data_IF_925598221459
#
_entry.id   IF_925598221459
#
_cell.length_a   1.000
_cell.length_b   1.000
_cell.length_c   1.000
_cell.angle_alpha   90.00
_cell.angle_beta   90.00
_cell.angle_gamma   90.00
#
_symmetry.space_group_name_H-M   'P 1'
#
loop_
_entity.id
_entity.type
_entity.pdbx_description
1 polymer ?
#
# COMPACT_ATOMS: atom_id res chain seq x y z
N UNK A 1 4.20 12.82 -26.19
CA UNK A 1 2.91 13.47 -25.11
C UNK A 1 2.21 12.15 -25.17
N UNK A 2 2.10 11.20 -25.05
CA UNK A 2 1.70 9.65 -25.03
C UNK A 2 0.04 9.96 -24.45
N UNK A 3 -0.95 10.00 -25.10
CA UNK A 3 -2.33 9.56 -25.02
C UNK A 3 -3.01 8.76 -24.72
N UNK A 4 -3.29 8.23 -23.14
CA UNK A 4 -3.77 6.78 -23.10
C UNK A 4 -5.00 6.98 -23.34
N UNK A 5 -6.07 7.33 -23.96
CA UNK A 5 -7.62 7.04 -24.29
C UNK A 5 -8.09 6.41 -24.44
N UNK A 6 -8.64 5.35 -23.57
CA UNK A 6 -9.58 3.93 -23.26
C UNK A 6 -8.53 3.01 -22.99
N UNK A 7 -7.58 3.11 -22.33
CA UNK A 7 -6.72 2.30 -21.83
C UNK A 7 -6.62 2.05 -20.69
N UNK A 8 -6.96 0.63 -20.25
CA UNK A 8 -7.58 -0.23 -19.04
C UNK A 8 -6.25 -0.96 -18.60
N UNK A 9 -5.53 -0.22 -17.66
CA UNK A 9 -4.42 -1.42 -17.13
C UNK A 9 -5.33 -2.39 -15.84
N UNK A 10 -4.95 -3.78 -15.84
CA UNK A 10 -5.54 -4.50 -15.25
C UNK A 10 -4.30 -4.38 -13.86
N UNK A 11 -3.16 -4.45 -14.02
CA UNK A 11 -2.24 -4.53 -12.71
C UNK A 11 -1.07 -2.96 -13.05
N UNK A 12 -0.61 -2.06 -11.98
CA UNK A 12 0.00 -1.21 -12.39
C UNK A 12 1.60 -1.68 -11.30
N UNK A 13 2.58 -2.01 -11.27
CA UNK A 13 4.02 -2.33 -10.37
C UNK A 13 4.23 -0.57 -10.23
N UNK A 14 4.32 0.22 -8.96
CA UNK A 14 4.76 0.65 -8.74
C UNK A 14 6.39 0.99 -8.07
N UNK A 15 7.70 0.99 -8.63
CA UNK A 15 8.84 -0.21 -8.24
C UNK A 15 9.49 1.24 -7.36
N UNK A 16 9.33 2.41 -7.47
CA UNK A 16 10.28 3.85 -6.74
C UNK A 16 9.53 4.67 -6.79
N UNK A 17 9.61 5.79 -6.16
CA UNK A 17 9.44 6.67 -5.91
C UNK A 17 9.11 7.67 -7.07
N UNK A 18 10.17 7.75 -7.39
CA UNK A 18 10.03 8.43 -9.22
C UNK A 18 9.14 7.89 -9.59
N UNK A 19 8.51 6.37 -10.06
CA UNK A 19 6.94 6.34 -10.75
C UNK A 19 6.04 6.70 -9.85
N UNK A 20 5.86 6.36 -8.44
CA UNK A 20 5.22 7.06 -8.08
C UNK A 20 4.77 8.45 -8.40
N UNK A 21 5.71 9.01 -8.40
CA UNK A 21 5.91 10.90 -8.75
C UNK A 21 5.06 10.66 -10.06
N UNK A 22 5.67 9.94 -10.67
CA UNK A 22 5.21 10.05 -12.45
C UNK A 22 3.95 9.84 -12.43
N UNK A 23 3.14 9.02 -12.21
CA UNK A 23 2.15 7.96 -11.96
C UNK A 23 1.46 9.28 -11.10
N UNK A 24 1.03 9.47 -10.17
CA UNK A 24 0.59 10.55 -9.43
C UNK A 24 0.43 11.70 -10.38
N UNK A 25 1.23 12.56 -10.69
CA UNK A 25 1.01 13.68 -11.43
C UNK A 25 0.51 13.47 -13.06
N UNK A 26 0.59 12.31 -13.69
CA UNK A 26 0.30 11.75 -14.76
C UNK A 26 -1.31 11.85 -14.97
N UNK A 27 -2.17 10.93 -14.01
CA UNK A 27 -3.57 10.61 -13.80
C UNK A 27 -4.54 11.64 -13.41
N UNK A 28 -3.84 12.76 -13.18
CA UNK A 28 -4.92 14.16 -12.92
C UNK A 28 -5.13 14.78 -14.73
N UNK A 29 -4.40 14.28 -15.33
CA UNK A 29 -5.04 14.51 -16.76
C UNK A 29 -5.06 13.28 -17.74
N UNK A 30 -5.29 12.36 -17.64
CA UNK A 30 -5.44 11.26 -18.72
C UNK A 30 -6.83 10.44 -18.25
N UNK A 31 -7.96 9.62 -18.79
CA UNK A 31 -8.77 8.66 -18.47
C UNK A 31 -8.42 7.54 -18.30
N UNK A 32 -7.02 7.00 -17.60
CA UNK A 32 -6.37 5.87 -17.64
C UNK A 32 -7.03 5.43 -16.58
N UNK A 33 -8.13 4.00 -16.63
CA UNK A 33 -8.30 3.58 -15.75
C UNK A 33 -7.19 1.96 -15.42
N UNK A 34 -6.80 2.12 -14.16
CA UNK A 34 -6.40 1.37 -13.38
C UNK A 34 -6.94 0.53 -12.64
N UNK A 35 -7.13 -0.59 -12.44
CA UNK A 35 -7.90 -2.06 -11.81
C UNK A 35 -6.83 -2.11 -10.18
N UNK A 36 -5.75 -2.25 -10.66
CA UNK A 36 -5.11 -2.57 -9.35
C UNK A 36 -3.77 -2.32 -9.42
N UNK A 37 -3.04 -1.64 -7.95
CA UNK A 37 -1.73 -1.03 -7.51
C UNK A 37 -0.63 -2.67 -7.04
N UNK A 38 0.09 -2.50 -7.46
CA UNK A 38 1.36 -3.10 -6.64
C UNK A 38 2.49 -2.09 -6.10
N UNK A 39 3.07 -2.24 -5.33
CA UNK A 39 3.69 -1.30 -4.66
C UNK A 39 4.79 -1.58 -4.10
N UNK A 40 6.24 -1.68 -4.54
CA UNK A 40 8.03 -1.97 -4.18
C UNK A 40 8.04 -1.69 -3.12
N UNK A 41 9.38 -2.28 -2.66
CA UNK A 41 10.05 -2.30 -1.14
C UNK A 41 11.00 -1.09 -1.67
N UNK A 42 11.19 -0.24 -2.65
CA UNK A 42 12.46 1.00 -2.56
C UNK A 42 11.40 2.26 -2.23
N UNK A 43 9.94 1.71 -1.81
CA UNK A 43 8.91 2.99 -1.59
C UNK A 43 9.24 4.09 -0.29
N UNK A 44 9.71 5.50 -0.25
CA UNK A 44 9.77 5.86 0.86
C UNK A 44 8.56 6.05 1.84
N UNK A 45 8.21 5.25 2.37
CA UNK A 45 6.95 5.20 3.77
C UNK A 45 6.93 6.69 3.46
N UNK A 46 7.26 7.54 3.89
CA UNK A 46 7.15 8.83 4.26
C UNK A 46 7.25 9.54 2.95
N UNK A 47 6.83 9.20 1.82
CA UNK A 47 6.57 10.04 0.73
C UNK A 47 5.05 10.12 0.38
N UNK A 48 4.78 11.43 0.87
CA UNK A 48 3.09 12.56 0.81
C UNK A 48 2.76 11.81 -0.72
N UNK A 49 3.29 11.60 -1.59
CA UNK A 49 2.69 11.05 -3.52
C UNK A 49 2.17 10.08 -2.59
N UNK A 50 3.01 9.11 -1.93
CA UNK A 50 2.18 7.40 -1.78
C UNK A 50 1.01 7.59 -0.76
N UNK A 51 1.23 8.07 -0.32
CA UNK A 51 0.06 8.10 0.95
C UNK A 51 -1.20 8.90 0.11
N UNK A 52 -1.08 9.90 -0.57
CA UNK A 52 -2.08 10.35 -1.55
C UNK A 52 -2.83 9.47 -2.18
N UNK A 53 -2.11 8.69 -2.91
CA UNK A 53 -2.07 7.63 -3.97
C UNK A 53 -2.96 6.46 -3.04
N UNK A 54 -3.06 5.92 -1.95
CA UNK A 54 -3.26 4.86 -0.72
C UNK A 54 -4.81 5.83 -0.71
N UNK A 55 -4.83 7.35 -0.24
CA UNK A 55 -5.66 7.37 0.19
C UNK A 55 -6.96 7.87 -1.21
N UNK A 56 -6.74 7.85 -2.76
CA UNK A 56 -6.92 7.72 -3.44
C UNK A 56 -8.09 6.50 -3.68
N UNK A 57 -7.26 5.53 -3.61
CA UNK A 57 -7.40 4.22 -3.87
C UNK A 57 -8.64 4.11 -2.80
N UNK A 58 -8.57 4.41 -1.87
CA UNK A 58 -9.92 3.93 -0.75
C UNK A 58 -11.18 4.91 -0.84
N UNK A 59 -11.06 6.46 -1.13
CA UNK A 59 -12.16 6.87 -1.43
C UNK A 59 -12.66 6.71 -2.72
N UNK A 60 -12.15 6.09 -3.84
CA UNK A 60 -13.39 5.46 -4.91
C UNK A 60 -13.19 6.09 -5.90
N UNK A 61 -11.92 7.06 -6.22
CA UNK A 61 -11.54 7.94 -7.22
C UNK A 61 -11.88 7.33 -8.50
N UNK A 62 -12.70 7.84 -9.75
CA UNK A 62 -12.66 7.41 -10.88
C UNK A 62 -11.71 6.99 -11.99
N UNK A 63 -10.73 7.68 -11.75
CA UNK A 63 -9.44 7.92 -12.09
C UNK A 63 -8.40 7.50 -11.17
N UNK A 64 -8.80 6.82 -10.40
CA UNK A 64 -7.88 6.34 -9.38
C UNK A 64 -7.47 4.80 -9.45
N UNK A 65 -6.75 4.25 -9.17
CA UNK A 65 -6.39 2.39 -9.28
C UNK A 65 -7.60 2.01 -7.79
N UNK A 66 -8.38 0.95 -8.31
CA UNK A 66 -9.86 0.87 -7.50
C UNK A 66 -8.93 0.08 -6.83
N UNK A 67 -8.03 -0.63 -6.10
CA UNK A 67 -7.37 -1.70 -5.32
C UNK A 67 -6.04 -1.86 -4.93
N UNK A 68 -5.19 -2.21 -4.25
CA UNK A 68 -3.64 -1.88 -4.17
C UNK A 68 -3.60 -3.68 -3.64
N UNK A 69 -3.50 -4.37 -4.76
CA UNK A 69 -2.95 -5.98 -4.79
C UNK A 69 -1.39 -6.24 -4.58
N UNK A 70 -0.74 -5.76 -4.40
CA UNK A 70 0.37 -6.09 -3.68
C UNK A 70 1.36 -4.97 -2.84
N UNK A 71 1.68 -5.12 -1.42
CA UNK A 71 2.25 -4.31 -0.89
C UNK A 71 3.57 -4.67 -0.37
N UNK A 72 4.75 -4.06 -1.04
CA UNK A 72 6.23 -5.03 0.05
C UNK A 72 6.99 -3.40 0.67
N UNK A 73 7.28 -4.29 2.19
CA UNK A 73 8.08 -3.32 2.62
C UNK A 73 9.42 -4.01 2.73
N UNK A 74 10.18 -3.39 2.19
CA UNK A 74 11.84 -3.22 2.73
C UNK A 74 12.12 -3.41 4.46
N UNK A 75 13.78 -3.43 4.18
CA UNK A 75 14.05 -3.50 6.22
C UNK A 75 13.89 -2.24 6.70
N UNK A 76 13.04 -2.22 7.50
CA UNK A 76 12.52 -1.35 8.56
C UNK A 76 11.58 -0.56 8.53
N UNK A 77 10.91 -0.58 7.27
CA UNK A 77 10.35 0.62 6.53
C UNK A 77 8.62 0.51 7.03
N UNK A 78 8.27 -0.88 7.88
CA UNK A 78 6.69 -1.00 8.11
C UNK A 78 6.12 -0.07 8.65
N UNK A 79 6.92 0.03 9.78
CA UNK A 79 6.64 0.66 11.36
C UNK A 79 6.42 2.07 10.82
N UNK A 80 7.24 2.75 9.86
CA UNK A 80 7.67 4.42 9.29
C UNK A 80 6.00 4.22 8.98
N UNK A 81 5.92 3.44 7.72
CA UNK A 81 4.88 3.56 6.99
C UNK A 81 3.23 3.76 7.99
N UNK A 82 3.14 2.98 8.71
CA UNK A 82 2.07 2.81 9.90
C UNK A 82 2.02 3.98 10.77
N UNK A 83 2.89 4.92 10.76
CA UNK A 83 3.03 6.23 11.39
C UNK A 83 2.12 7.47 10.94
N UNK A 84 2.78 7.33 9.31
CA UNK A 84 2.23 8.12 8.35
C UNK A 84 1.04 8.12 7.53
N UNK A 85 1.09 6.73 7.70
CA UNK A 85 -0.30 5.92 7.28
C UNK A 85 -1.62 6.50 8.41
N UNK A 86 -1.41 6.41 9.49
CA UNK A 86 -2.39 7.11 10.86
C UNK A 86 -2.61 8.30 10.10
N UNK A 87 -2.43 9.22 9.39
CA UNK A 87 -2.96 10.46 9.26
C UNK A 87 -4.09 10.20 8.03
N UNK A 88 -4.29 8.74 7.66
CA UNK A 88 -5.07 8.48 6.92
C UNK A 88 -6.51 8.67 7.48
N UNK A 89 -7.97 9.14 7.20
CA UNK A 89 -9.20 9.18 7.75
C UNK A 89 -9.68 7.67 8.19
N UNK A 90 -9.36 6.87 6.51
CA UNK A 90 -9.70 5.54 6.75
C UNK A 90 -8.36 4.61 7.33
N UNK A 91 -8.21 4.56 8.94
CA UNK A 91 -7.12 3.64 9.48
C UNK A 91 -7.49 2.33 9.20
N UNK A 92 -7.73 1.55 8.18
CA UNK A 92 -7.81 0.48 7.81
C UNK A 92 -6.99 0.22 5.63
N UNK A 93 -5.92 -0.34 5.98
CA UNK A 93 -5.45 -0.46 4.42
C UNK A 93 -5.54 -1.60 3.90
N UNK A 94 -6.84 -1.65 2.63
CA UNK A 94 -6.87 -2.95 2.30
C UNK A 94 -6.03 -3.89 1.43
N UNK A 95 -5.16 -4.61 0.95
CA UNK A 95 -4.50 -4.89 0.39
C UNK A 95 -4.42 -6.48 -0.29
N UNK A 96 -4.45 -7.14 -0.82
CA UNK A 96 -4.74 -8.76 -1.39
C UNK A 96 -3.19 -9.26 -0.99
N UNK A 97 -2.04 -8.56 -1.23
CA UNK A 97 -0.33 -9.09 -0.72
C UNK A 97 0.09 -8.60 0.29
N UNK A 98 0.32 -8.82 1.20
CA UNK A 98 1.53 -8.16 2.21
C UNK A 98 3.02 -8.94 1.96
N UNK A 99 4.11 -8.18 1.87
CA UNK A 99 5.01 -8.68 2.45
C UNK A 99 5.96 -7.60 2.86
N UNK A 100 6.33 -8.00 4.26
CA UNK A 100 6.88 -7.29 4.90
C UNK A 100 8.18 -8.18 5.48
N UNK A 101 9.75 -7.61 5.25
CA UNK A 101 10.95 -7.47 6.00
C UNK A 101 11.15 -6.61 6.91
N UNK A 102 11.00 -7.22 7.80
CA UNK A 102 11.02 -5.85 9.57
C UNK A 102 12.12 -6.41 10.15
N UNK A 103 13.20 -6.06 10.02
CA UNK A 103 14.77 -6.24 10.72
C UNK A 103 14.91 -5.20 11.87
N UNK A 104 15.35 -5.73 13.08
CA UNK A 104 15.48 -4.74 14.00
C UNK A 104 14.47 -5.00 15.47
N UNK A 105 15.66 -4.15 16.28
CA UNK A 105 14.23 -4.39 17.85
C UNK A 105 12.95 -3.11 17.80
N UNK A 106 13.08 -2.78 16.44
CA UNK A 106 11.88 -1.81 16.78
C UNK A 106 10.72 -1.92 17.47
N UNK A 107 10.06 -0.84 18.41
CA UNK A 107 8.35 -1.22 19.05
C UNK A 107 7.46 -1.37 18.24
N UNK A 108 7.69 -1.06 17.28
CA UNK A 108 6.59 0.29 16.35
C UNK A 108 6.07 1.08 16.74
N UNK A 109 4.84 1.66 15.97
CA UNK A 109 4.77 2.81 16.61
C UNK A 109 3.61 2.51 18.54
N UNK A 110 3.67 3.07 19.00
CA UNK A 110 3.23 3.24 20.38
C UNK A 110 1.90 3.06 20.67
N UNK A 111 1.59 2.28 21.11
CA UNK A 111 0.03 2.02 21.88
C UNK A 111 -0.94 3.19 21.51
N UNK A 112 -1.60 2.99 20.66
CA UNK A 112 -2.92 4.46 19.79
C UNK A 112 -2.47 4.16 18.27
N UNK A 113 -1.63 3.84 17.66
CA UNK A 113 -2.19 3.57 16.00
C UNK A 113 -3.22 2.89 15.76
N UNK A 114 -3.77 3.08 15.33
CA UNK A 114 -5.19 2.42 15.10
C UNK A 114 -5.35 2.06 13.48
N UNK A 115 -3.81 2.12 12.87
CA UNK A 115 -3.82 1.87 11.14
C UNK A 115 -3.71 0.34 11.53
N UNK A 116 -4.60 -0.20 10.50
CA UNK A 116 -4.08 -1.51 10.80
C UNK A 116 -4.14 -2.03 9.03
N UNK A 117 -3.55 -3.27 8.53
CA UNK A 117 -3.43 -3.69 6.88
C UNK A 117 -4.57 -4.69 6.94
N UNK A 118 -5.49 -4.35 6.40
CA UNK A 118 -6.24 -5.63 6.19
C UNK A 118 -5.78 -6.70 4.81
N UNK A 119 -5.03 -7.75 5.13
CA UNK A 119 -4.57 -8.91 3.69
C UNK A 119 -5.95 -9.69 4.33
N UNK A 120 -6.04 -9.81 2.19
CA UNK A 120 -7.16 -11.05 1.89
C UNK A 120 -6.89 -12.23 1.51
N UNK A 121 -5.45 -11.96 0.58
CA UNK A 121 -5.04 -13.31 -0.08
C UNK A 121 -3.85 -13.82 0.35
N UNK A 122 -2.88 -12.90 0.58
CA UNK A 122 -1.15 -13.48 1.24
C UNK A 122 -0.44 -12.55 2.15
N UNK A 123 0.22 -13.47 3.15
CA UNK A 123 1.11 -12.33 4.09
C UNK A 123 2.12 -13.70 3.84
N UNK A 124 2.94 -12.67 3.90
CA UNK A 124 4.67 -12.87 3.76
C UNK A 124 5.65 -12.05 5.20
N UNK A 125 5.96 -12.51 6.40
CA UNK A 125 6.38 -11.70 7.14
C UNK A 125 7.94 -12.24 7.36
N UNK A 126 8.78 -11.82 7.53
CA UNK A 126 10.32 -12.17 7.26
C UNK A 126 10.72 -11.02 9.02
N UNK A 127 11.09 -11.63 9.81
CA UNK A 127 12.14 -10.83 10.98
C UNK A 127 10.97 -10.89 12.11
N UNK A 128 10.68 -9.37 12.39
CA UNK A 128 9.70 -9.15 13.74
C UNK A 128 8.76 -9.47 13.63
N UNK A 129 7.93 -10.35 14.39
CA UNK A 129 6.65 -10.82 14.74
C UNK A 129 5.54 -9.54 15.64
N UNK A 130 5.97 -8.05 15.51
CA UNK A 130 5.70 -7.51 16.13
C UNK A 130 4.48 -6.61 15.16
N UNK A 131 5.11 -7.18 14.15
CA UNK A 131 4.19 -6.50 12.72
C UNK A 131 2.70 -6.84 12.89
N UNK A 132 2.74 -8.64 13.56
CA UNK A 132 0.97 -9.03 13.50
C UNK A 132 0.54 -8.13 13.82
N UNK A 133 0.95 -7.40 15.03
CA UNK A 133 -0.38 -6.81 15.90
C UNK A 133 -1.28 -5.54 14.87
N UNK A 134 -0.35 -5.21 13.85
CA UNK A 134 -1.34 -4.37 13.32
C UNK A 134 -1.63 -4.84 11.12
N UNK A 135 -1.85 -6.64 11.70
CA UNK A 135 -2.42 -6.65 10.68
C UNK A 135 -3.73 -7.25 10.63
N UNK A 136 -4.85 -7.25 10.02
CA UNK A 136 -5.98 -8.01 10.23
C UNK A 136 -6.13 -8.74 8.85
N UNK A 137 -6.45 -10.17 8.98
CA UNK A 137 -6.45 -11.08 8.28
C UNK A 137 -8.33 -11.19 7.46
N UNK A 138 -8.28 -11.18 6.16
CA UNK A 138 -9.35 -11.47 5.80
C UNK A 138 -10.12 -12.78 5.90
N UNK A 139 -10.98 -12.86 5.24
CA UNK A 139 -12.14 -14.44 5.43
C UNK A 139 -11.20 -15.19 4.55
N UNK A 140 -10.76 -15.29 3.66
CA UNK A 140 -10.12 -15.43 2.64
C UNK A 140 -8.31 -16.03 2.87
N UNK A 141 -7.66 -15.96 4.08
CA UNK A 141 -6.86 -16.16 4.78
C UNK A 141 -6.91 -16.34 6.40
N UNK A 142 -8.22 -16.65 7.02
CA UNK A 142 -8.54 -16.48 8.65
C UNK A 142 -8.18 -18.27 8.54
N UNK A 143 -8.02 -18.47 7.77
CA UNK A 143 -7.65 -20.30 8.04
C UNK A 143 -6.31 -20.62 8.17
N UNK A 144 -5.28 -19.55 8.41
CA UNK A 144 -4.36 -19.72 8.48
C UNK A 144 -4.07 -20.80 10.06
N UNK A 145 -4.19 -22.17 9.54
CA UNK A 145 -3.38 -23.02 10.81
C UNK A 145 -1.81 -23.13 10.91
#
# INVERSE_FOLDING_TARGET
KDNFINTTIEELFLFDEAAVDFFYNSIGRSELCVEKVSFGNKLNPKSENLLKLIKRVHKGETTAPRKIKTLVFGKGSFFDFLKEASEIPKRKIHVDDLLVTQSGKDSGPKEGTTTRIVVSKKISIKGNARVLLFVELGPEISHFD
#
